data_IF_389391046004
#
_entry.id   IF_389391046004
#
_cell.length_a   1.000
_cell.length_b   1.000
_cell.length_c   1.000
_cell.angle_alpha   90.00
_cell.angle_beta   90.00
_cell.angle_gamma   90.00
#
_symmetry.space_group_name_H-M   'P 1'
#
loop_
_entity.id
_entity.type
_entity.pdbx_description
1 polymer ?
#
# COMPACT_ATOMS: atom_id res chain seq x y z
N UNK A 1 23.37 11.67 -14.70
CA UNK A 1 22.06 12.59 -14.77
C UNK A 1 21.47 12.26 -13.22
N UNK A 2 21.19 13.35 -12.77
CA UNK A 2 20.42 13.61 -11.31
C UNK A 2 19.16 13.36 -12.05
N UNK A 3 19.21 12.08 -10.90
CA UNK A 3 17.69 11.88 -10.23
C UNK A 3 16.98 12.81 -9.44
N UNK A 4 15.56 13.21 -10.16
CA UNK A 4 14.23 14.27 -9.27
C UNK A 4 14.17 12.79 -8.62
N UNK A 5 13.89 13.98 -7.30
CA UNK A 5 13.57 13.02 -5.93
C UNK A 5 12.09 12.98 -6.07
N UNK A 6 11.61 12.14 -5.68
CA UNK A 6 10.03 12.06 -5.76
C UNK A 6 9.60 12.09 -4.72
N UNK A 7 8.11 12.79 -4.73
CA UNK A 7 7.38 13.25 -3.37
C UNK A 7 6.18 12.93 -3.07
N UNK A 8 5.77 12.64 -1.89
CA UNK A 8 5.07 11.63 -2.41
C UNK A 8 3.21 12.48 -1.62
N UNK A 9 2.15 12.23 -2.22
CA UNK A 9 0.74 13.01 -1.74
C UNK A 9 -0.27 12.41 -1.02
N UNK A 10 -0.85 12.50 0.58
CA UNK A 10 -1.86 11.72 0.16
C UNK A 10 -2.92 12.06 -0.04
N UNK A 11 -3.95 11.11 -0.04
CA UNK A 11 -5.68 11.74 -0.77
C UNK A 11 -6.53 10.56 -0.07
N UNK A 12 -7.49 11.42 0.24
CA UNK A 12 -8.48 10.96 1.01
C UNK A 12 -9.89 10.91 0.04
N UNK A 13 -10.42 10.46 -0.36
CA UNK A 13 -11.63 10.87 -1.02
C UNK A 13 -12.66 11.00 -0.57
N UNK A 14 -13.44 12.19 -1.59
CA UNK A 14 -14.07 13.59 -0.59
C UNK A 14 -15.18 12.51 -0.14
N UNK A 15 -15.84 11.70 -0.61
CA UNK A 15 -17.17 10.52 0.18
C UNK A 15 -16.94 9.70 1.14
N UNK A 16 -15.45 8.86 1.12
CA UNK A 16 -15.26 8.24 1.91
C UNK A 16 -14.07 8.33 2.36
N UNK A 17 -13.60 9.61 2.74
CA UNK A 17 -11.97 9.56 3.10
C UNK A 17 -11.74 8.70 4.39
N UNK A 18 -12.67 8.26 5.11
CA UNK A 18 -12.37 7.20 6.59
C UNK A 18 -11.97 5.58 5.81
N UNK A 19 -12.47 5.55 4.84
CA UNK A 19 -12.68 3.95 4.01
C UNK A 19 -11.23 4.06 3.10
N UNK A 20 -10.76 4.87 2.50
CA UNK A 20 -10.11 5.01 1.58
C UNK A 20 -8.93 5.85 1.55
N UNK A 21 -7.68 5.59 1.73
CA UNK A 21 -6.36 6.11 1.53
C UNK A 21 -5.77 5.99 0.47
N UNK A 22 -5.15 6.92 -0.66
CA UNK A 22 -3.80 6.84 -1.64
C UNK A 22 -3.19 7.82 -1.37
N UNK A 23 -1.79 6.91 -1.68
CA UNK A 23 -0.42 8.00 -1.55
C UNK A 23 -0.14 7.88 -2.59
N UNK A 24 0.69 9.30 -3.54
CA UNK A 24 0.81 9.04 -4.45
C UNK A 24 2.13 9.58 -4.95
N UNK A 25 2.74 9.09 -5.59
CA UNK A 25 4.36 9.56 -5.43
C UNK A 25 4.35 10.31 -7.04
N UNK A 26 5.27 11.70 -7.14
CA UNK A 26 5.19 12.74 -8.40
C UNK A 26 6.56 12.67 -8.32
N UNK A 27 7.15 12.49 -9.69
CA UNK A 27 8.17 13.70 -9.94
C UNK A 27 7.88 14.68 -10.94
N UNK A 28 8.82 16.09 -10.82
CA UNK A 28 8.82 16.71 -11.89
C UNK A 28 9.86 16.34 -13.54
N UNK A 29 9.07 16.73 -14.39
CA UNK A 29 9.86 16.04 -15.40
C UNK A 29 9.59 17.07 -16.90
N UNK A 30 10.33 16.97 -17.63
CA UNK A 30 10.44 17.50 -18.79
C UNK A 30 8.82 17.64 -19.70
N UNK A 31 8.36 18.81 -20.05
CA UNK A 31 7.11 19.11 -20.42
C UNK A 31 7.37 19.15 -21.99
N UNK A 32 6.73 17.51 -22.54
CA UNK A 32 6.84 17.60 -24.21
C UNK A 32 5.95 18.56 -24.72
N UNK A 33 5.18 18.95 -24.38
CA UNK A 33 4.34 20.24 -24.85
C UNK A 33 4.32 21.30 -25.40
N UNK A 34 5.71 21.93 -24.00
CA UNK A 34 5.93 23.38 -23.16
C UNK A 34 7.25 23.03 -23.04
N UNK A 35 7.92 23.70 -24.31
CA UNK A 35 9.90 23.41 -23.77
C UNK A 35 10.07 24.27 -23.16
N UNK A 36 10.67 23.63 -22.10
CA UNK A 36 12.01 24.42 -21.20
C UNK A 36 10.91 24.51 -19.73
N UNK A 37 9.79 24.09 -20.07
CA UNK A 37 8.99 23.84 -18.73
C UNK A 37 9.19 22.39 -18.33
N UNK A 38 8.75 22.84 -16.64
CA UNK A 38 8.36 21.37 -16.31
C UNK A 38 6.78 20.85 -15.75
N UNK A 39 6.56 19.79 -15.86
CA UNK A 39 5.10 19.14 -15.27
C UNK A 39 5.52 17.77 -14.04
N UNK A 40 4.31 17.68 -13.88
CA UNK A 40 4.65 16.71 -12.47
C UNK A 40 3.80 15.68 -13.04
N UNK A 41 4.83 14.29 -12.79
CA UNK A 41 4.38 13.31 -13.67
C UNK A 41 3.55 11.99 -12.32
N UNK A 42 2.91 11.53 -12.54
CA UNK A 42 2.56 10.91 -11.18
C UNK A 42 3.76 9.07 -11.54
N UNK A 43 4.36 8.44 -10.49
CA UNK A 43 5.02 7.48 -11.16
C UNK A 43 4.55 6.22 -10.61
N UNK A 44 4.11 6.52 -9.60
CA UNK A 44 3.62 5.51 -8.26
C UNK A 44 2.70 5.85 -7.62
N UNK A 45 1.15 4.78 -6.89
CA UNK A 45 -0.13 5.25 -6.79
C UNK A 45 0.20 3.70 -5.72
N UNK A 46 0.12 3.61 -4.03
CA UNK A 46 -0.63 3.35 -3.10
C UNK A 46 -1.57 3.04 -2.48
N UNK A 47 -2.24 2.48 -2.29
CA UNK A 47 -3.67 2.62 -2.11
C UNK A 47 -4.55 1.18 -0.91
N UNK A 48 -5.14 1.64 -0.36
CA UNK A 48 -5.72 0.63 0.39
C UNK A 48 -7.00 1.27 0.71
N UNK A 49 -7.90 0.13 0.81
CA UNK A 49 -9.89 0.05 0.34
C UNK A 49 -10.12 -0.77 1.87
N UNK A 50 -10.55 0.31 2.71
CA UNK A 50 -11.32 -0.67 4.00
C UNK A 50 -12.71 -1.46 4.08
N UNK A 51 -12.45 -2.82 4.04
CA UNK A 51 -13.64 -4.04 4.15
C UNK A 51 -14.49 -2.96 5.27
N UNK A 52 -15.54 -3.98 4.84
CA UNK A 52 -17.35 -3.42 5.16
C UNK A 52 -16.73 -3.41 6.97
N UNK A 53 -16.09 -4.05 7.22
CA UNK A 53 -15.79 -4.23 8.13
C UNK A 53 -15.02 -3.54 9.79
N UNK A 54 -14.66 -2.43 8.95
CA UNK A 54 -13.77 -1.31 8.96
C UNK A 54 -11.79 -1.93 9.92
N UNK A 55 -11.87 -2.79 10.01
CA UNK A 55 -11.23 -3.29 10.71
C UNK A 55 -9.50 -3.57 10.19
N UNK A 56 -10.15 -3.98 8.86
CA UNK A 56 -9.20 -4.08 7.36
C UNK A 56 -9.07 -3.79 6.44
N UNK A 57 -8.01 -3.96 5.46
CA UNK A 57 -8.30 -3.18 4.14
C UNK A 57 -7.45 -3.84 3.30
N UNK A 58 -7.39 -3.70 1.90
CA UNK A 58 -7.29 -4.56 0.42
C UNK A 58 -6.61 -3.41 0.11
N UNK A 59 -4.94 -3.18 -0.39
CA UNK A 59 -4.27 -2.59 -0.82
C UNK A 59 -4.13 -2.59 -2.12
N UNK A 60 -3.53 -2.15 -3.36
CA UNK A 60 -3.15 -2.02 -4.36
C UNK A 60 -2.07 -1.19 -4.52
N UNK A 61 -0.91 -1.65 -5.24
CA UNK A 61 0.03 -0.79 -5.76
C UNK A 61 0.63 -1.11 -7.11
N UNK A 62 0.87 0.28 -7.75
CA UNK A 62 0.94 0.28 -9.03
C UNK A 62 2.47 1.80 -9.27
N UNK A 63 3.32 0.75 -9.77
CA UNK A 63 4.77 1.97 -9.84
C UNK A 63 5.14 1.66 -11.46
N UNK A 64 5.34 2.78 -12.15
CA UNK A 64 5.52 2.91 -13.46
C UNK A 64 6.63 2.44 -13.85
N UNK A 65 6.52 1.85 -15.13
CA UNK A 65 7.37 0.94 -15.16
C UNK A 65 9.40 1.10 -15.60
N UNK A 66 9.40 2.42 -15.65
CA UNK A 66 10.52 3.44 -15.56
C UNK A 66 11.38 3.42 -13.93
N UNK A 67 10.34 3.36 -13.17
CA UNK A 67 11.00 3.32 -11.82
C UNK A 67 10.61 1.99 -10.77
N UNK A 68 10.18 1.23 -11.49
CA UNK A 68 10.46 -0.26 -10.91
C UNK A 68 11.76 -0.38 -10.30
N UNK A 69 12.05 -1.40 -9.47
CA UNK A 69 13.18 -1.67 -9.14
C UNK A 69 14.13 -0.82 -8.44
N UNK A 70 13.37 0.69 -7.98
CA UNK A 70 14.29 1.82 -7.69
C UNK A 70 14.01 1.61 -5.82
N UNK A 71 13.34 1.42 -5.28
CA UNK A 71 12.94 1.24 -3.93
C UNK A 71 11.79 1.87 -3.80
N UNK A 72 11.12 2.75 -4.62
CA UNK A 72 9.59 3.28 -4.65
C UNK A 72 8.53 2.56 -4.03
N UNK A 73 8.85 1.15 -4.97
CA UNK A 73 7.31 0.70 -3.98
C UNK A 73 7.63 0.02 -2.40
N UNK A 74 8.91 -0.05 -2.24
CA UNK A 74 9.01 -0.29 -0.67
C UNK A 74 8.65 1.61 0.12
N UNK A 75 9.28 2.57 -0.40
CA UNK A 75 8.64 3.42 -0.20
C UNK A 75 7.45 4.15 0.39
N UNK A 76 6.57 3.69 -0.98
CA UNK A 76 4.92 3.61 -0.97
C UNK A 76 4.49 2.96 0.40
N UNK A 77 5.32 1.74 0.27
CA UNK A 77 4.25 0.44 1.16
C UNK A 77 4.50 0.59 2.78
N UNK A 78 5.83 0.81 2.42
CA UNK A 78 6.20 1.62 4.05
C UNK A 78 5.39 2.74 4.57
N UNK A 79 4.77 3.79 3.49
CA UNK A 79 3.92 5.00 4.21
C UNK A 79 2.61 4.19 4.21
N UNK A 80 2.27 3.54 3.66
CA UNK A 80 0.61 3.20 3.23
C UNK A 80 0.57 2.21 4.80
N UNK A 81 1.60 1.23 4.63
CA UNK A 81 1.81 0.59 6.07
C UNK A 81 1.20 1.38 7.23
N UNK A 82 2.36 2.01 7.20
CA UNK A 82 2.52 3.33 8.27
C UNK A 82 1.15 4.03 8.79
N UNK A 83 0.72 4.24 7.48
CA UNK A 83 -0.81 4.64 7.65
C UNK A 83 -1.68 3.84 8.26
N UNK A 84 -1.83 2.81 7.58
CA UNK A 84 -3.16 1.62 8.31
C UNK A 84 -2.99 1.84 9.62
N UNK A 85 -1.42 1.65 10.12
CA UNK A 85 -1.29 1.26 11.63
C UNK A 85 -1.93 2.47 12.46
N UNK A 86 -1.82 3.52 12.23
CA UNK A 86 -2.22 4.85 12.58
C UNK A 86 -3.75 4.92 12.21
N UNK A 87 -4.42 4.62 11.68
CA UNK A 87 -5.92 4.38 11.42
C UNK A 87 -6.30 3.10 12.67
N UNK A 88 -5.35 2.45 13.07
CA UNK A 88 -6.18 1.24 13.90
C UNK A 88 -6.35 0.21 13.38
N UNK A 89 -5.66 0.02 11.87
CA UNK A 89 -6.68 -1.33 11.63
C UNK A 89 -5.68 -2.23 11.72
N UNK A 90 -6.14 -3.58 11.66
CA UNK A 90 -5.71 -4.73 12.55
C UNK A 90 -5.24 -5.47 11.50
N UNK A 91 -5.60 -5.78 10.07
CA UNK A 91 -5.20 -6.39 8.94
C UNK A 91 -4.97 -5.65 7.35
N UNK A 92 -4.10 -5.66 6.78
CA UNK A 92 -3.99 -5.07 5.45
C UNK A 92 -3.57 -6.22 4.80
N UNK A 93 -4.12 -6.44 3.41
CA UNK A 93 -3.86 -7.52 2.72
C UNK A 93 -4.21 -7.09 1.14
N UNK A 94 -4.01 -8.06 0.66
CA UNK A 94 -3.93 -7.57 -1.03
C UNK A 94 -3.67 -9.29 -1.75
N UNK A 95 -3.90 -9.66 -3.36
CA UNK A 95 -3.65 -10.32 -4.15
C UNK A 95 -2.67 -9.82 -4.88
N UNK A 96 -1.72 -11.18 -5.40
CA UNK A 96 -0.33 -10.74 -6.54
C UNK A 96 -0.43 -11.96 -6.99
N UNK A 97 -0.32 -11.75 -8.14
CA UNK A 97 0.02 -13.19 -9.43
C UNK A 97 1.16 -14.35 -8.81
N UNK A 98 0.82 -15.09 -9.01
CA UNK A 98 1.83 -16.38 -8.54
C UNK A 98 3.29 -16.06 -8.99
N UNK A 99 3.34 -15.84 -10.23
CA UNK A 99 4.68 -15.80 -10.99
C UNK A 99 5.46 -14.01 -11.02
N UNK A 100 4.47 -12.71 -10.12
CA UNK A 100 5.46 -11.53 -9.98
C UNK A 100 6.38 -12.01 -9.00
N UNK A 101 7.17 -12.40 -8.91
CA UNK A 101 8.65 -12.46 -8.70
C UNK A 101 9.02 -11.00 -7.19
N UNK A 102 9.06 -10.03 -7.92
CA UNK A 102 9.38 -8.66 -7.32
C UNK A 102 8.34 -8.30 -6.72
N UNK A 103 6.98 -8.74 -6.84
CA UNK A 103 5.80 -7.56 -5.99
C UNK A 103 6.33 -9.24 -4.53
N UNK A 104 6.26 -10.13 -4.56
CA UNK A 104 6.24 -11.19 -3.93
C UNK A 104 7.61 -11.03 -2.90
N UNK A 105 8.55 -10.59 -3.40
CA UNK A 105 9.87 -10.51 -2.77
C UNK A 105 9.35 -8.96 -1.99
N UNK A 106 9.24 -8.12 -2.32
CA UNK A 106 8.54 -6.63 -1.94
C UNK A 106 7.78 -6.80 -0.80
N UNK A 107 6.65 -8.01 -0.83
CA UNK A 107 6.06 -8.10 0.65
C UNK A 107 6.78 -9.04 1.59
N UNK A 108 7.48 -9.60 0.97
CA UNK A 108 8.12 -10.32 2.21
C UNK A 108 9.17 -9.71 2.60
N UNK A 109 10.04 -8.84 2.25
CA UNK A 109 10.75 -8.00 3.04
C UNK A 109 9.84 -6.88 3.95
N UNK A 110 8.58 -6.81 3.72
CA UNK A 110 7.85 -5.82 4.86
C UNK A 110 6.74 -6.84 5.62
N UNK A 111 7.50 -8.02 5.91
CA UNK A 111 6.86 -8.82 6.84
C UNK A 111 5.35 -9.54 6.38
N UNK A 112 4.79 -9.29 5.32
CA UNK A 112 3.43 -9.99 4.87
C UNK A 112 3.48 -11.43 4.63
N UNK A 113 2.89 -12.23 5.31
CA UNK A 113 2.69 -13.40 5.08
C UNK A 113 1.84 -13.73 3.52
N UNK A 114 2.52 -15.05 3.00
CA UNK A 114 2.49 -15.67 1.67
C UNK A 114 1.17 -16.32 1.83
N UNK A 115 0.02 -16.89 1.19
CA UNK A 115 -0.74 -17.62 1.39
C UNK A 115 -0.94 -18.12 0.04
N UNK A 116 -1.18 -19.20 -0.81
CA UNK A 116 -1.93 -19.94 -2.11
C UNK A 116 -3.72 -19.32 -2.15
N UNK A 117 -3.88 -18.49 -2.87
CA UNK A 117 -5.43 -18.14 -3.18
C UNK A 117 -6.23 -19.06 -3.04
N UNK A 118 -7.56 -19.47 -1.92
CA UNK A 118 -8.38 -20.47 -2.13
C UNK A 118 -9.38 -20.51 -3.26
N UNK A 119 -9.41 -19.56 -3.89
CA UNK A 119 -9.87 -19.19 -4.64
C UNK A 119 -9.94 -19.31 -6.30
N UNK A 120 -8.26 -19.05 -6.42
CA UNK A 120 -7.43 -18.81 -7.62
C UNK A 120 -6.57 -19.20 -7.16
N UNK A 121 -5.93 -20.73 -7.46
CA UNK A 121 -4.39 -20.88 -7.30
C UNK A 121 -3.55 -20.20 -7.70
N UNK A 122 -3.62 -19.63 -9.29
CA UNK A 122 -2.69 -18.87 -10.02
C UNK A 122 -2.37 -17.83 -8.96
N UNK A 123 -3.12 -16.80 -8.30
CA UNK A 123 -2.74 -15.67 -7.29
C UNK A 123 -2.29 -16.22 -5.80
N UNK A 124 -1.75 -15.59 -5.14
CA UNK A 124 -1.50 -15.29 -4.25
C UNK A 124 -1.91 -14.31 -3.00
N UNK A 125 -2.50 -14.49 -1.63
CA UNK A 125 -2.92 -13.66 -1.11
C UNK A 125 -1.55 -13.18 0.16
N UNK A 126 -1.74 -12.04 0.01
CA UNK A 126 -0.58 -11.40 0.80
C UNK A 126 -1.12 -11.05 1.53
N UNK A 127 -0.63 -10.46 3.16
CA UNK A 127 -1.49 -9.93 4.35
C UNK A 127 -0.45 -9.65 5.47
N UNK A 128 -0.70 -8.60 6.36
CA UNK A 128 0.25 -8.41 7.39
C UNK A 128 -0.77 -7.91 8.35
N UNK A 129 -0.24 -8.63 9.64
CA UNK A 129 -1.29 -8.21 10.70
C UNK A 129 -0.22 -6.98 11.13
N UNK A 130 -1.22 -5.59 10.92
CA UNK A 130 -0.97 -4.31 12.03
C UNK A 130 -0.59 -4.25 13.38
N UNK A 131 0.10 -3.76 14.21
CA UNK A 131 0.42 -3.52 15.39
C UNK A 131 0.70 -5.21 16.22
N UNK A 132 1.75 -6.52 15.63
CA UNK A 132 1.85 -7.31 16.36
C UNK A 132 2.14 -7.34 17.79
N UNK A 133 2.70 -6.66 17.98
CA UNK A 133 3.09 -6.44 19.27
C UNK A 133 2.24 -5.86 20.37
N UNK A 134 0.92 -5.52 19.91
CA UNK A 134 -0.43 -5.30 20.87
C UNK A 134 -1.14 -6.37 20.84
N UNK A 135 -1.57 -7.19 21.98
CA UNK A 135 -2.26 -8.36 21.99
C UNK A 135 -4.23 -7.66 21.74
N UNK A 136 -4.55 -8.74 21.00
CA UNK A 136 -6.20 -7.99 20.79
C UNK A 136 -6.75 -7.53 21.94
N UNK A 137 -7.71 -6.75 22.19
CA UNK A 137 -8.70 -6.50 23.06
C UNK A 137 -9.00 -7.77 23.29
N UNK A 138 -8.70 -8.29 24.46
CA UNK A 138 -9.35 -9.41 25.15
C UNK A 138 -11.12 -9.19 24.26
N UNK A 139 -11.66 -10.07 23.69
CA UNK A 139 -13.11 -10.47 23.03
C UNK A 139 -13.40 -9.76 24.50
N UNK A 140 -14.21 -8.35 25.04
CA UNK A 140 -14.35 -8.20 26.27
C UNK A 140 -15.58 -8.93 27.12
N UNK A 141 -14.39 -9.78 26.73
CA UNK A 141 -14.52 -9.88 27.52
C UNK A 141 -15.04 -9.50 27.26
N UNK A 142 -14.53 -9.31 27.03
CA UNK A 142 -15.15 -9.47 26.95
C UNK A 142 -15.08 -9.01 27.86
N UNK A 143 -14.85 -9.61 28.15
CA UNK A 143 -14.93 -9.66 28.66
C UNK A 143 -14.87 -9.07 29.40
N UNK A 144 -14.75 -8.62 29.34
CA UNK A 144 -14.55 -8.45 29.62
C UNK A 144 -14.95 -8.00 29.84
N UNK A 145 -14.52 -8.09 30.15
CA UNK A 145 -14.64 -7.45 29.78
C UNK A 145 -14.96 -7.17 29.77
N UNK A 146 -14.12 -7.04 29.89
CA UNK A 146 -14.29 -7.05 29.59
C UNK A 146 -14.57 -7.19 29.56
#
# INVERSE_FOLDING_TARGET
MRELSPRTLARYTQIDYHRELALVATVWEPDPEHPGELREAIIGVARYLLYADGDSAEYALVIADAWQRRGLGMQLMTSLVNAAREQGLKVIEGLVLGNNAPMLALMSKLGFRVDVDAEDPSMRRVWLRLNPDRPEPAPMDLETGS
#
